data_IF_456297477309
#
_entry.id   IF_456297477309
#
_cell.length_a   1.000
_cell.length_b   1.000
_cell.length_c   1.000
_cell.angle_alpha   90.00
_cell.angle_beta   90.00
_cell.angle_gamma   90.00
#
_symmetry.space_group_name_H-M   'P 1'
#
loop_
_entity.id
_entity.type
_entity.pdbx_description
1 polymer ?
#
# COMPACT_ATOMS: atom_id res chain seq x y z
N UNK A 1 2.98 20.77 -25.18
CA UNK A 1 1.99 21.09 -24.73
C UNK A 1 0.92 20.16 -23.86
N UNK A 2 0.39 20.38 -22.60
CA UNK A 2 -0.10 19.56 -21.88
C UNK A 2 -0.88 18.26 -22.54
N UNK A 3 -1.26 17.09 -22.49
CA UNK A 3 -2.26 16.41 -23.07
C UNK A 3 -2.83 16.29 -21.85
N UNK A 4 -4.28 16.79 -22.55
CA UNK A 4 -5.23 17.26 -21.73
C UNK A 4 -6.43 15.73 -21.39
N UNK A 5 -6.13 14.76 -21.99
CA UNK A 5 -6.66 13.07 -22.22
C UNK A 5 -6.28 12.17 -21.47
N UNK A 6 -4.57 12.43 -20.97
CA UNK A 6 -3.76 11.80 -20.51
C UNK A 6 -3.86 11.83 -18.66
N UNK A 7 -3.91 10.45 -17.95
CA UNK A 7 -4.35 10.35 -16.36
C UNK A 7 -2.74 9.51 -15.80
N UNK A 8 -2.43 10.03 -14.77
CA UNK A 8 -1.36 9.44 -14.57
C UNK A 8 -1.78 9.37 -13.03
N UNK A 9 -1.47 8.31 -12.18
CA UNK A 9 -1.56 7.52 -10.81
C UNK A 9 0.13 7.74 -10.41
N UNK A 10 0.57 8.64 -9.39
CA UNK A 10 1.58 8.46 -9.39
C UNK A 10 1.46 8.02 -7.64
N UNK A 11 2.30 6.68 -7.08
CA UNK A 11 2.15 6.34 -5.88
C UNK A 11 3.93 6.22 -5.68
N UNK A 12 3.84 6.11 -3.90
CA UNK A 12 5.26 5.53 -3.74
C UNK A 12 5.05 4.56 -2.52
N UNK A 13 6.19 4.04 -2.66
CA UNK A 13 6.17 2.84 -2.39
C UNK A 13 6.16 2.77 -0.17
N UNK A 14 5.51 1.98 0.53
CA UNK A 14 5.41 2.10 1.60
C UNK A 14 5.29 3.67 2.94
N UNK A 15 4.32 4.62 2.02
CA UNK A 15 4.16 5.77 2.22
C UNK A 15 2.58 5.62 3.12
N UNK A 16 2.21 5.59 4.76
CA UNK A 16 0.95 6.23 5.19
C UNK A 16 1.14 7.53 5.60
N UNK A 17 -0.46 7.43 5.73
CA UNK A 17 -1.13 9.38 5.77
C UNK A 17 -0.25 9.75 6.88
N UNK A 18 0.31 9.21 7.69
CA UNK A 18 0.73 9.77 8.89
C UNK A 18 2.13 10.60 8.61
N UNK A 19 2.75 10.23 7.20
CA UNK A 19 4.02 11.48 6.68
C UNK A 19 3.41 12.63 6.03
N UNK A 20 2.15 12.71 5.62
CA UNK A 20 1.72 13.83 4.85
C UNK A 20 0.98 14.90 5.26
N UNK A 21 1.84 16.27 5.63
CA UNK A 21 1.10 17.43 6.18
C UNK A 21 -0.34 17.30 5.72
N UNK A 22 -0.98 17.29 4.41
CA UNK A 22 -2.42 17.40 4.09
C UNK A 22 -3.43 16.29 5.49
N UNK A 23 -2.64 15.21 5.70
CA UNK A 23 -3.12 14.24 7.06
C UNK A 23 -2.95 14.75 8.27
N UNK A 24 -2.79 16.02 8.41
CA UNK A 24 -2.13 16.00 10.00
C UNK A 24 -0.54 15.38 10.35
N UNK A 25 -0.03 15.25 9.50
CA UNK A 25 1.19 14.37 9.40
C UNK A 25 1.96 14.35 11.69
N UNK A 26 2.26 13.53 12.25
CA UNK A 26 2.95 13.25 13.02
C UNK A 26 3.96 12.92 13.29
N UNK A 27 4.32 12.86 12.21
CA UNK A 27 5.94 11.71 11.86
C UNK A 27 6.96 12.34 10.94
N UNK A 28 6.50 13.55 10.35
CA UNK A 28 7.61 14.36 9.80
C UNK A 28 7.31 15.59 9.32
N UNK A 29 8.28 16.26 9.59
CA UNK A 29 7.91 18.18 9.91
C UNK A 29 8.44 18.94 8.69
N UNK A 30 8.58 18.06 7.46
CA UNK A 30 9.06 18.57 6.06
C UNK A 30 7.21 19.25 5.24
N UNK A 31 8.08 19.69 4.37
CA UNK A 31 6.52 20.47 3.70
C UNK A 31 6.44 19.78 2.20
N UNK A 32 4.76 19.83 1.25
CA UNK A 32 4.84 19.23 0.40
C UNK A 32 4.30 19.90 -0.67
N UNK A 33 4.40 21.29 -0.96
CA UNK A 33 3.80 22.04 -1.44
C UNK A 33 3.25 21.92 -3.02
N UNK A 34 3.66 20.94 -3.37
CA UNK A 34 3.08 20.72 -4.63
C UNK A 34 1.63 19.19 -4.89
N UNK A 35 2.00 18.59 -3.64
CA UNK A 35 1.20 17.90 -3.08
C UNK A 35 -0.11 18.33 -2.32
N UNK A 36 0.10 19.68 -1.29
CA UNK A 36 -0.53 20.73 -0.82
C UNK A 36 -1.41 21.03 -1.74
N UNK A 37 -1.25 21.62 -2.64
CA UNK A 37 -1.82 22.24 -3.71
C UNK A 37 -2.95 21.67 -4.61
N UNK A 38 -2.13 20.72 -4.90
CA UNK A 38 -3.08 19.33 -5.45
C UNK A 38 -4.21 19.05 -4.64
N UNK A 39 -4.07 19.18 -3.65
CA UNK A 39 -4.88 18.39 -2.46
C UNK A 39 -6.09 19.74 -2.01
N UNK A 40 -5.68 20.81 -2.10
CA UNK A 40 -6.79 22.56 -1.80
C UNK A 40 -7.18 22.06 -3.09
N UNK A 41 -7.04 22.33 -4.40
CA UNK A 41 -7.44 21.91 -5.19
C UNK A 41 -8.73 20.36 -5.48
N UNK A 42 -8.29 19.53 -5.12
CA UNK A 42 -8.64 18.09 -5.25
C UNK A 42 -9.70 17.74 -4.47
N UNK A 43 -9.61 16.39 -3.99
CA UNK A 43 -10.86 15.11 -3.07
C UNK A 43 -9.35 14.93 -2.21
N UNK A 44 -9.28 14.99 -1.13
CA UNK A 44 -8.62 14.11 -0.31
C UNK A 44 -9.39 13.20 0.27
N UNK A 45 -8.81 12.01 0.21
CA UNK A 45 -9.73 10.45 0.98
C UNK A 45 -8.91 10.30 2.16
N UNK A 46 -9.71 10.92 3.23
CA UNK A 46 -9.14 11.06 4.58
C UNK A 46 -9.04 9.22 5.03
N UNK A 47 -9.42 8.30 4.81
CA UNK A 47 -9.89 6.93 5.23
C UNK A 47 -9.81 6.13 4.02
N UNK A 48 -8.72 6.36 3.46
CA UNK A 48 -8.16 5.27 2.29
C UNK A 48 -7.05 4.13 2.57
N UNK A 49 -7.67 2.89 2.25
CA UNK A 49 -6.70 1.62 2.80
C UNK A 49 -6.25 0.67 1.66
N UNK A 50 -5.07 0.30 1.96
CA UNK A 50 -4.71 -0.72 1.32
C UNK A 50 -5.29 -2.11 1.22
N UNK A 51 -5.85 -2.89 0.29
CA UNK A 51 -6.15 -4.20 0.50
C UNK A 51 -5.19 -5.25 1.43
N UNK A 52 -3.81 -5.06 1.27
CA UNK A 52 -3.04 -6.04 1.98
C UNK A 52 -1.72 -4.64 2.25
N UNK A 53 -0.98 -4.71 3.06
CA UNK A 53 -0.07 -4.07 3.87
C UNK A 53 0.90 -4.46 2.96
N UNK A 54 1.19 -4.64 2.35
CA UNK A 54 2.46 -5.20 1.12
C UNK A 54 2.29 -5.49 -0.44
N UNK A 55 3.49 -4.87 -0.98
CA UNK A 55 3.46 -4.35 -2.28
C UNK A 55 2.77 -5.95 -3.39
N UNK A 56 2.96 -6.75 -3.03
CA UNK A 56 3.00 -7.61 -4.22
C UNK A 56 0.93 -8.09 -4.37
N UNK A 57 0.61 -8.31 -2.83
CA UNK A 57 -0.79 -7.92 -2.93
C UNK A 57 -1.65 -7.07 -2.72
N UNK A 58 -1.17 -5.66 -2.24
CA UNK A 58 -1.65 -4.30 -2.74
C UNK A 58 -1.72 -4.19 -4.29
N UNK A 59 -0.62 -4.20 -5.57
CA UNK A 59 -0.52 -4.31 -6.75
C UNK A 59 -1.90 -5.33 -7.08
N UNK A 60 -1.83 -6.57 -7.08
CA UNK A 60 -3.26 -7.29 -7.22
C UNK A 60 -4.20 -6.58 -7.08
N UNK A 61 -4.76 -6.47 -5.54
CA UNK A 61 -5.78 -5.18 -5.67
C UNK A 61 -5.92 -4.16 -6.04
N UNK A 62 -4.92 -3.52 -6.17
CA UNK A 62 -5.11 -1.82 -7.17
C UNK A 62 -5.34 -2.21 -8.47
N UNK A 63 -4.67 -3.45 -9.35
CA UNK A 63 -4.67 -3.68 -10.41
C UNK A 63 -6.09 -3.95 -11.18
N UNK A 64 -6.77 -4.95 -10.15
CA UNK A 64 -7.58 -6.43 -10.30
C UNK A 64 -8.84 -5.38 -9.55
N UNK A 65 -9.08 -4.86 -9.41
CA UNK A 65 -10.54 -4.35 -8.38
C UNK A 65 -10.87 -5.41 -7.33
N UNK A 66 -10.16 -6.72 -6.77
CA UNK A 66 -10.99 -7.29 -6.50
C UNK A 66 -9.49 -7.96 -4.50
N UNK A 67 -10.10 -8.34 -3.90
CA UNK A 67 -9.54 -8.19 -2.09
C UNK A 67 -8.80 -9.46 -2.97
N UNK A 68 -8.01 -9.46 -2.42
CA UNK A 68 -6.66 -11.28 -2.66
C UNK A 68 -7.02 -12.19 -1.63
N UNK A 69 -7.82 -11.52 -0.69
CA UNK A 69 -8.92 -12.67 0.12
C UNK A 69 -10.38 -13.54 -0.57
N UNK A 70 -10.51 -12.82 -2.06
CA UNK A 70 -11.83 -13.04 -2.16
C UNK A 70 -11.58 -14.14 -3.31
N UNK A 71 -9.87 -13.66 -4.19
CA UNK A 71 -9.92 -15.06 -4.75
C UNK A 71 -9.12 -16.48 -4.11
N UNK A 72 -9.44 -17.46 -4.43
CA UNK A 72 -8.97 -18.52 -4.46
C UNK A 72 -7.77 -18.86 -3.84
N UNK A 73 -6.57 -17.71 -4.08
CA UNK A 73 -5.37 -17.90 -3.64
C UNK A 73 -4.51 -18.39 -2.94
N UNK A 74 -3.98 -18.80 -2.12
CA UNK A 74 -3.49 -19.44 -1.54
C UNK A 74 -1.88 -19.04 -1.08
N UNK A 75 -1.40 -18.52 -2.05
CA UNK A 75 0.15 -18.27 -1.86
C UNK A 75 -0.08 -16.77 -2.03
N UNK A 76 0.99 -15.83 -1.64
CA UNK A 76 1.45 -14.66 -1.59
C UNK A 76 2.75 -14.61 -2.75
N UNK A 77 2.55 -15.66 -3.67
CA UNK A 77 3.30 -16.19 -4.97
C UNK A 77 2.83 -15.06 -5.92
N UNK A 78 3.52 -15.15 -6.82
CA UNK A 78 2.77 -14.02 -7.89
C UNK A 78 1.47 -14.79 -9.22
N UNK A 79 0.64 -14.32 -8.93
CA UNK A 79 -0.33 -14.57 -9.84
C UNK A 79 0.00 -14.82 -11.36
N UNK A 80 0.36 -16.43 -11.46
CA UNK A 80 0.46 -16.30 -12.86
C UNK A 80 -0.34 -17.03 -13.36
N UNK A 81 -1.84 -16.58 -13.21
CA UNK A 81 -3.38 -16.69 -13.64
C UNK A 81 -3.96 -15.58 -13.72
N UNK A 82 -4.01 -14.93 -15.41
CA UNK A 82 -4.28 -14.02 -15.60
C UNK A 82 -6.11 -14.02 -15.70
N UNK A 83 -6.44 -15.43 -15.37
CA UNK A 83 -7.88 -15.80 -16.49
C UNK A 83 -8.92 -15.27 -15.21
N UNK A 84 -9.84 -14.49 -15.34
CA UNK A 84 -10.63 -13.91 -14.83
C UNK A 84 -10.48 -12.44 -13.82
N UNK A 85 -9.08 -11.64 -13.95
CA UNK A 85 -9.07 -10.59 -13.42
C UNK A 85 -8.21 -9.64 -14.31
N UNK A 86 -9.11 -9.17 -15.79
CA UNK A 86 -8.58 -8.06 -16.21
C UNK A 86 -7.92 -7.12 -14.83
N UNK A 87 -6.38 -6.69 -15.24
CA UNK A 87 -6.13 -5.39 -14.74
C UNK A 87 -7.04 -4.18 -15.26
N UNK A 88 -6.71 -2.82 -14.45
CA UNK A 88 -7.28 -1.54 -14.39
C UNK A 88 -6.27 -1.32 -16.23
N UNK A 89 -4.95 -1.48 -16.36
CA UNK A 89 -4.45 -1.83 -17.49
C UNK A 89 -5.31 -1.89 -19.01
N UNK A 90 -5.19 -2.96 -18.77
CA UNK A 90 -6.48 -3.86 -19.72
C UNK A 90 -7.64 -3.18 -20.13
N UNK A 91 -8.34 -2.48 -18.79
CA UNK A 91 -9.29 -1.58 -19.19
C UNK A 91 -9.24 -0.09 -19.77
N UNK A 92 -8.03 0.34 -19.33
CA UNK A 92 -7.45 1.38 -19.54
C UNK A 92 -7.12 1.52 -21.39
N UNK A 93 -6.29 0.12 -21.78
CA UNK A 93 -6.24 -0.12 -23.22
C UNK A 93 -8.13 -0.19 -23.64
N UNK A 94 -8.78 -0.99 -23.27
CA UNK A 94 -9.79 -0.86 -24.35
C UNK A 94 -10.44 0.29 -24.37
N UNK A 95 -10.18 1.27 -23.08
CA UNK A 95 -10.57 2.71 -23.34
C UNK A 95 -10.09 3.45 -24.16
N UNK A 96 -8.53 3.04 -24.73
CA UNK A 96 -7.70 3.97 -26.07
C UNK A 96 -6.86 4.30 -25.57
N UNK A 97 -6.34 4.22 -24.04
CA UNK A 97 -4.57 4.55 -23.64
C UNK A 97 -3.46 4.15 -24.40
N UNK A 98 -2.60 4.57 -23.94
CA UNK A 98 -1.14 3.75 -24.39
C UNK A 98 -0.95 4.03 -23.02
N UNK A 99 -0.44 2.74 -22.64
CA UNK A 99 -0.31 2.45 -21.28
C UNK A 99 1.10 2.62 -20.82
N UNK A 100 2.15 2.80 -19.71
CA UNK A 100 2.79 3.25 -19.52
C UNK A 100 3.18 2.71 -17.66
N UNK A 101 4.30 2.34 -17.11
CA UNK A 101 4.60 2.22 -15.38
C UNK A 101 5.87 2.43 -15.93
N UNK A 102 6.40 3.27 -14.87
CA UNK A 102 7.76 3.88 -14.29
C UNK A 102 7.99 3.24 -13.05
N UNK A 103 8.71 2.28 -12.95
CA UNK A 103 9.17 1.70 -11.37
C UNK A 103 10.67 1.35 -11.30
N UNK A 104 10.59 0.84 -10.19
CA UNK A 104 12.50 0.62 -9.95
C UNK A 104 12.52 -1.11 -9.55
N UNK A 105 12.98 -1.38 -10.84
CA UNK A 105 12.92 -2.74 -11.09
C UNK A 105 14.14 -3.56 -9.74
N UNK A 106 15.26 -2.90 -9.56
CA UNK A 106 15.97 -3.42 -7.75
C UNK A 106 15.15 -3.97 -7.01
N UNK A 107 13.77 -2.77 -6.73
CA UNK A 107 13.53 -2.71 -5.14
C UNK A 107 12.12 -3.80 -5.28
N UNK A 108 11.63 -3.32 -6.36
CA UNK A 108 10.33 -4.33 -6.97
C UNK A 108 10.42 -5.76 -7.49
N UNK A 109 11.39 -6.49 -7.10
CA UNK A 109 11.53 -8.02 -7.60
C UNK A 109 10.10 -8.55 -8.01
N UNK A 110 9.32 -8.20 -7.00
CA UNK A 110 7.69 -8.71 -7.18
C UNK A 110 6.97 -7.90 -8.83
N UNK A 111 7.28 -6.83 -9.08
CA UNK A 111 6.62 -5.99 -9.90
C UNK A 111 7.15 -6.59 -11.17
N UNK A 112 8.15 -7.07 -11.42
CA UNK A 112 8.41 -7.76 -12.77
C UNK A 112 7.49 -9.16 -13.29
N UNK A 113 7.46 -10.32 -11.43
CA UNK A 113 6.10 -10.95 -11.89
C UNK A 113 4.96 -10.54 -12.27
N UNK A 114 4.69 -8.95 -11.58
CA UNK A 114 3.31 -9.01 -11.94
C UNK A 114 3.41 -8.48 -13.77
N UNK A 115 4.90 -7.87 -14.13
CA UNK A 115 4.96 -7.82 -15.87
C UNK A 115 4.46 -9.04 -16.43
N UNK A 116 5.42 -10.11 -16.01
CA UNK A 116 4.87 -11.40 -16.77
C UNK A 116 3.26 -12.12 -17.05
N UNK A 117 2.31 -11.37 -15.76
CA UNK A 117 0.83 -11.60 -15.64
C UNK A 117 0.14 -10.70 -16.31
N UNK A 118 0.38 -9.59 -16.11
CA UNK A 118 -0.28 -8.33 -16.86
C UNK A 118 0.23 -7.28 -17.87
N UNK A 119 1.02 -7.40 -18.54
CA UNK A 119 2.03 -6.53 -18.98
C UNK A 119 1.21 -6.60 -20.93
N UNK A 120 0.60 -7.57 -21.40
CA UNK A 120 0.42 -7.73 -23.17
C UNK A 120 0.03 -6.05 -23.30
N UNK A 121 -0.10 -5.15 -22.75
CA UNK A 121 -0.83 -3.72 -22.69
C UNK A 121 -0.06 -2.60 -22.05
N UNK A 122 1.02 -2.79 -21.48
CA UNK A 122 1.67 -2.02 -20.93
C UNK A 122 3.22 -2.00 -21.41
N UNK A 123 3.74 -0.60 -21.59
CA UNK A 123 4.96 -0.33 -21.87
C UNK A 123 6.05 0.12 -20.54
N UNK A 124 7.11 -0.76 -20.20
CA UNK A 124 7.55 -0.39 -18.79
C UNK A 124 8.68 -0.08 -18.92
N UNK A 125 9.17 1.46 -18.03
CA UNK A 125 10.00 1.96 -18.26
C UNK A 125 10.88 1.66 -16.66
N UNK A 126 11.89 1.37 -16.83
CA UNK A 126 12.66 0.74 -15.48
C UNK A 126 13.59 1.76 -15.08
N UNK A 127 13.29 2.65 -14.05
CA UNK A 127 13.88 3.76 -13.05
C UNK A 127 15.39 3.66 -12.50
N UNK A 128 15.17 1.69 -12.39
CA UNK A 128 16.62 1.41 -12.36
C UNK A 128 17.76 1.38 -13.05
N UNK A 129 17.54 0.99 -14.42
CA UNK A 129 18.17 1.49 -15.77
C UNK A 129 18.12 2.56 -16.01
N UNK A 130 17.22 3.56 -15.65
CA UNK A 130 17.35 5.06 -16.03
C UNK A 130 18.27 5.74 -15.06
N UNK A 131 18.75 5.06 -13.94
CA UNK A 131 19.36 6.05 -13.09
C UNK A 131 21.10 5.39 -13.42
N UNK A 132 20.99 3.99 -13.67
CA UNK A 132 22.63 4.02 -14.23
C UNK A 132 23.32 4.42 -15.27
N UNK A 133 24.48 4.43 -15.36
CA UNK A 133 25.47 5.41 -15.85
C UNK A 133 25.25 4.76 -17.17
N UNK A 134 25.30 5.79 -18.76
CA UNK A 134 25.53 4.99 -19.52
C UNK A 134 26.73 4.30 -20.16
N UNK A 135 26.26 2.95 -20.33
CA UNK A 135 27.78 2.03 -20.35
C UNK A 135 27.88 1.05 -19.22
N UNK A 136 27.27 1.43 -17.93
CA UNK A 136 27.97 0.61 -16.97
C UNK A 136 26.75 -1.11 -16.59
N UNK A 137 27.22 -1.58 -17.65
CA UNK A 137 26.78 -3.45 -17.45
C UNK A 137 27.73 -4.25 -16.56
N UNK A 138 27.69 -3.36 -15.16
CA UNK A 138 28.44 -4.18 -13.67
C UNK A 138 26.97 -5.04 -13.37
N UNK A 139 27.42 -6.40 -13.52
CA UNK A 139 27.09 -7.78 -13.13
C UNK A 139 27.13 -7.16 -11.45
N UNK A 140 25.69 -7.95 -11.15
CA UNK A 140 25.40 -8.04 -9.75
C UNK A 140 26.64 -8.19 -8.92
N UNK A 141 27.32 -6.75 -8.47
CA UNK A 141 28.50 -7.03 -7.18
C UNK A 141 27.30 -6.64 -5.78
N UNK A 142 26.98 -7.02 -5.40
CA UNK A 142 26.77 -6.92 -4.20
C UNK A 142 26.77 -5.85 -3.02
N UNK A 143 25.54 -5.64 -2.43
CA UNK A 143 25.23 -5.08 -1.07
C UNK A 143 26.67 -3.77 -0.23
N UNK A 144 27.30 -3.22 -1.23
CA UNK A 144 28.11 -1.86 -1.17
C UNK A 144 27.41 -0.91 -1.50
N UNK A 145 27.00 0.20 -0.10
CA UNK A 145 27.14 1.15 -0.20
C UNK A 145 26.98 1.81 -1.58
N UNK A 146 26.13 1.55 -2.09
CA UNK A 146 25.48 2.44 -3.27
C UNK A 146 24.43 3.92 -2.60
N UNK A 147 24.87 4.82 -2.60
CA UNK A 147 24.13 5.93 -2.71
C UNK A 147 22.40 5.83 -3.03
N UNK A 148 21.50 5.07 -2.59
CA UNK A 148 20.03 4.64 -3.14
C UNK A 148 19.65 5.88 -3.25
N UNK A 149 19.66 7.01 -3.19
CA UNK A 149 18.88 8.21 -3.33
C UNK A 149 18.74 8.67 -4.69
N UNK A 150 17.64 9.21 -4.89
CA UNK A 150 17.91 9.92 -6.52
C UNK A 150 18.25 11.22 -6.28
N UNK A 151 18.88 11.04 -6.80
CA UNK A 151 19.81 12.38 -7.29
C UNK A 151 19.30 13.30 -8.11
N UNK A 152 19.48 14.50 -8.25
CA UNK A 152 18.98 15.38 -9.10
C UNK A 152 19.36 14.91 -10.75
N UNK A 153 20.21 14.15 -11.28
CA UNK A 153 20.46 13.54 -12.28
C UNK A 153 19.82 12.88 -12.63
N UNK A 154 19.39 11.82 -11.80
CA UNK A 154 17.80 10.79 -11.67
C UNK A 154 16.60 11.66 -12.07
N UNK A 155 16.41 12.58 -11.10
CA UNK A 155 15.01 13.02 -11.49
C UNK A 155 15.26 14.40 -12.22
N UNK A 156 16.37 14.53 -13.15
CA UNK A 156 16.28 15.02 -14.78
C UNK A 156 15.95 13.57 -15.93
N UNK A 157 16.33 12.52 -15.49
CA UNK A 157 16.07 11.38 -16.45
C UNK A 157 14.85 11.23 -16.38
N UNK A 158 13.77 11.10 -14.62
CA UNK A 158 12.56 10.63 -14.98
C UNK A 158 12.00 11.98 -15.41
N UNK A 159 12.13 12.89 -15.98
CA UNK A 159 11.54 14.31 -16.52
C UNK A 159 11.53 13.77 -17.82
N UNK A 160 13.08 13.60 -18.53
CA UNK A 160 13.26 13.23 -19.85
C UNK A 160 12.27 12.13 -20.40
N UNK A 161 12.22 11.39 -19.62
CA UNK A 161 11.15 9.64 -19.79
C UNK A 161 10.38 10.17 -20.21
N UNK A 162 9.09 10.92 -19.20
CA UNK A 162 8.02 11.59 -19.06
C UNK A 162 7.42 12.12 -20.15
N UNK A 163 8.58 13.21 -20.78
CA UNK A 163 8.79 14.01 -21.89
C UNK A 163 8.73 12.96 -22.98
N UNK A 164 9.45 12.13 -22.95
CA UNK A 164 9.41 10.62 -24.08
C UNK A 164 8.27 10.15 -24.30
N UNK A 165 7.72 9.90 -23.05
CA UNK A 165 6.33 9.54 -23.18
C UNK A 165 5.20 10.26 -23.12
N UNK A 166 5.07 11.53 -23.52
CA UNK A 166 4.03 12.31 -23.36
C UNK A 166 4.39 13.14 -24.88
N UNK A 167 5.58 12.77 -25.48
CA UNK A 167 5.58 13.27 -26.65
C UNK A 167 4.72 12.05 -27.85
N UNK A 168 4.32 11.49 -27.74
CA UNK A 168 3.54 10.61 -28.34
C UNK A 168 1.91 11.31 -28.65
N UNK A 169 1.72 10.96 -29.99
CA UNK A 169 0.19 11.19 -30.31
C UNK A 169 -0.76 10.31 -29.02
N UNK A 170 -1.97 10.70 -28.88
CA UNK A 170 -2.85 10.12 -28.19
C UNK A 170 -2.67 10.09 -27.05
N UNK A 171 -3.60 9.52 -26.24
CA UNK A 171 -3.96 9.76 -24.25
C UNK A 171 -2.95 8.46 -24.08
N UNK A 172 -2.46 9.03 -22.73
CA UNK A 172 -1.64 8.26 -21.84
C UNK A 172 -2.20 7.46 -20.75
N UNK A 173 -2.51 6.63 -20.36
CA UNK A 173 -2.22 5.99 -18.47
C UNK A 173 -1.06 5.87 -18.48
N UNK A 174 -0.54 6.65 -17.75
CA UNK A 174 1.12 6.66 -16.59
C UNK A 174 0.61 6.13 -15.36
N UNK A 175 1.34 4.93 -14.64
CA UNK A 175 1.61 4.63 -13.47
C UNK A 175 2.48 4.86 -13.14
N UNK A 176 3.09 5.84 -12.16
CA UNK A 176 4.39 6.04 -11.62
C UNK A 176 4.65 5.72 -10.42
N UNK A 177 5.21 4.48 -9.94
CA UNK A 177 5.63 3.57 -8.62
C UNK A 177 7.50 3.77 -8.23
N UNK A 178 7.02 5.19 -7.23
CA UNK A 178 8.92 5.35 -6.70
C UNK A 178 8.82 4.30 -5.32
N UNK A 179 10.33 4.10 -5.49
CA UNK A 179 10.42 3.24 -4.25
C UNK A 179 10.49 4.28 -2.91
N UNK A 180 10.07 3.16 -1.85
CA UNK A 180 10.29 4.28 -0.23
C UNK A 180 12.04 4.88 -0.35
N UNK A 181 12.67 4.02 -0.57
CA UNK A 181 14.43 4.52 -0.39
C UNK A 181 14.35 5.34 -1.49
N UNK A 182 14.14 6.49 -1.25
CA UNK A 182 14.22 7.79 -2.64
C UNK A 182 15.56 8.66 -1.67
N UNK A 183 16.14 8.55 -0.58
CA UNK A 183 17.44 8.78 0.20
C UNK A 183 17.79 7.82 1.35
N UNK A 184 18.88 7.02 0.85
CA UNK A 184 19.46 6.34 1.77
C UNK A 184 18.67 5.53 2.84
N UNK A 185 19.46 4.48 3.51
CA UNK A 185 18.43 3.62 4.70
C UNK A 185 17.92 3.96 5.53
N UNK A 186 18.68 5.40 6.36
CA UNK A 186 18.01 5.65 7.93
C UNK A 186 16.77 6.57 7.57
N UNK A 187 16.13 7.52 6.16
CA UNK A 187 15.54 8.43 6.42
C UNK A 187 14.03 8.03 5.49
N UNK A 188 13.63 7.03 6.51
CA UNK A 188 12.06 7.14 6.54
C UNK A 188 11.08 8.29 6.07
N UNK A 189 10.84 8.72 5.82
CA UNK A 189 9.82 9.74 5.55
C UNK A 189 10.63 11.03 4.76
N UNK A 190 12.21 11.12 4.84
CA UNK A 190 13.08 12.27 4.33
C UNK A 190 13.07 12.26 3.11
N UNK A 191 12.48 11.23 2.15
CA UNK A 191 12.70 11.37 1.23
C UNK A 191 10.95 11.38 0.08
N UNK A 192 10.19 12.39 1.07
CA UNK A 192 8.99 12.60 1.04
C UNK A 192 8.81 14.37 0.27
N UNK A 193 10.37 14.87 0.62
CA UNK A 193 10.41 16.19 -0.13
C UNK A 193 11.53 16.01 -1.51
N UNK A 194 11.82 14.78 -1.96
CA UNK A 194 11.76 14.46 -3.63
C UNK A 194 10.58 13.46 -3.87
N UNK A 195 9.91 13.12 -3.39
CA UNK A 195 8.30 12.71 -4.17
C UNK A 195 7.70 13.73 -4.36
N UNK A 196 7.72 14.99 -3.26
CA UNK A 196 6.71 16.16 -3.65
C UNK A 196 7.35 17.06 -5.22
N UNK A 197 9.36 16.98 -5.08
CA UNK A 197 9.50 17.62 -6.03
C UNK A 197 9.24 16.79 -7.55
N UNK A 198 9.00 15.25 -7.68
CA UNK A 198 8.78 14.48 -8.45
C UNK A 198 7.03 14.70 -8.97
N UNK A 199 6.16 14.81 -7.83
CA UNK A 199 4.87 15.73 -8.91
C UNK A 199 4.69 17.00 -9.14
N UNK A 200 5.95 17.99 -8.66
CA UNK A 200 6.01 19.05 -9.16
C UNK A 200 6.49 18.88 -10.70
N UNK A 201 7.43 17.87 -10.95
CA UNK A 201 7.92 17.41 -12.51
C UNK A 201 6.09 17.09 -12.97
N UNK A 202 5.37 16.12 -12.43
CA UNK A 202 4.33 15.30 -13.24
C UNK A 202 3.36 16.63 -13.62
N UNK A 203 3.68 17.91 -12.95
CA UNK A 203 1.93 18.57 -13.14
C UNK A 203 2.97 19.91 -14.53
N UNK A 204 4.27 19.74 -14.90
CA UNK A 204 4.50 20.49 -15.83
C UNK A 204 3.97 19.47 -17.12
N UNK A 205 3.58 17.88 -17.38
CA UNK A 205 3.28 17.18 -18.37
C UNK A 205 1.48 17.00 -18.34
N UNK A 206 1.14 16.97 -17.14
CA UNK A 206 -0.49 16.58 -16.62
C UNK A 206 -1.10 17.84 -16.37
N UNK A 207 -2.29 17.98 -16.98
CA UNK A 207 -3.12 18.80 -15.77
C UNK A 207 -3.71 18.46 -14.29
N UNK A 208 -3.55 19.35 -13.24
CA UNK A 208 -4.02 18.80 -12.20
C UNK A 208 -5.42 18.18 -12.09
N UNK A 209 -6.26 18.31 -13.02
CA UNK A 209 -7.67 17.59 -12.86
C UNK A 209 -7.33 15.93 -13.60
N UNK A 210 -6.31 15.48 -14.03
CA UNK A 210 -5.96 14.33 -13.97
C UNK A 210 -4.76 12.99 -13.62
N UNK A 211 -4.11 14.36 -12.38
CA UNK A 211 -2.81 13.79 -11.91
C UNK A 211 -3.40 12.88 -9.80
N UNK A 212 -3.58 11.86 -9.79
CA UNK A 212 -3.80 11.42 -8.83
C UNK A 212 -2.36 10.68 -8.02
N UNK A 213 -2.51 10.99 -6.60
CA UNK A 213 -1.45 10.27 -5.63
C UNK A 213 -2.13 9.79 -4.88
N UNK A 214 -1.09 8.34 -4.77
CA UNK A 214 -1.48 7.03 -3.80
C UNK A 214 -0.14 6.68 -3.18
N UNK A 215 -0.55 5.50 -2.81
CA UNK A 215 0.81 4.49 -2.43
C UNK A 215 0.16 2.87 -2.30
N UNK A 216 1.16 1.97 -2.20
CA UNK A 216 0.15 0.94 -2.48
C UNK A 216 0.21 0.43 -0.83
N UNK A 217 0.81 0.90 -0.06
CA UNK A 217 0.81 0.74 1.86
C UNK A 217 1.53 0.98 2.28
N UNK A 218 1.19 0.97 3.60
CA UNK A 218 2.44 2.25 4.62
C UNK A 218 3.48 1.62 5.34
N UNK A 219 3.98 1.78 6.57
CA UNK A 219 4.79 1.35 7.08
C UNK A 219 4.99 0.95 8.42
N UNK A 220 5.18 0.37 9.34
CA UNK A 220 4.48 0.59 11.08
C UNK A 220 5.46 1.43 11.68
N UNK A 221 6.88 1.57 11.39
CA UNK A 221 8.01 2.65 11.86
C UNK A 221 7.88 2.89 13.17
N UNK A 222 8.42 1.73 13.41
CA UNK A 222 8.26 1.68 15.40
C UNK A 222 6.62 1.63 16.14
N UNK A 223 5.69 1.73 15.56
CA UNK A 223 4.22 1.85 16.18
C UNK A 223 4.01 0.52 16.58
N UNK A 224 3.31 0.25 17.99
CA UNK A 224 3.41 -1.08 18.44
C UNK A 224 4.32 -1.59 18.70
N UNK A 225 5.63 -1.07 18.41
CA UNK A 225 7.02 -1.98 18.62
C UNK A 225 7.50 -2.45 17.48
N UNK A 226 6.84 -2.04 16.49
CA UNK A 226 6.89 -3.09 15.23
C UNK A 226 7.59 -2.10 14.14
N UNK A 227 8.73 -2.90 13.23
CA UNK A 227 9.23 -1.96 11.99
C UNK A 227 8.62 -2.90 11.01
N UNK A 228 8.71 -2.22 9.93
CA UNK A 228 8.18 -2.49 8.75
C UNK A 228 6.64 -3.15 8.25
N UNK A 229 6.58 -3.99 7.15
CA UNK A 229 5.11 -4.02 6.58
C UNK A 229 5.11 -5.46 6.33
N UNK A 230 3.81 -5.74 5.85
CA UNK A 230 3.11 -7.06 5.66
C UNK A 230 3.30 -7.89 6.55
N UNK A 231 3.25 -7.48 7.72
CA UNK A 231 2.79 -8.71 8.97
C UNK A 231 1.36 -8.17 9.75
N UNK A 232 1.32 -6.65 9.75
CA UNK A 232 0.09 -6.33 10.47
C UNK A 232 -0.86 -5.20 9.62
N UNK A 233 -1.89 -5.04 10.44
CA UNK A 233 -2.75 -4.21 9.35
C UNK A 233 -3.45 -3.12 9.84
N UNK A 234 -2.68 -2.34 11.18
CA UNK A 234 -2.70 -1.30 11.80
C UNK A 234 -2.65 -0.21 10.77
N UNK A 235 -3.28 1.19 11.97
CA UNK A 235 -3.57 1.89 10.60
C UNK A 235 -2.16 3.02 9.84
N UNK A 236 -0.87 2.70 10.40
CA UNK A 236 0.42 3.00 9.89
C UNK A 236 1.13 2.01 9.05
N UNK A 237 0.21 0.86 8.55
CA UNK A 237 0.56 0.11 7.81
C UNK A 237 -0.29 -0.05 6.68
N UNK A 238 -2.14 -0.01 6.87
CA UNK A 238 -3.09 0.24 5.96
C UNK A 238 -3.79 1.10 5.54
N UNK A 239 -3.26 2.19 6.53
CA UNK A 239 -4.16 3.49 6.11
C UNK A 239 -2.73 4.33 5.00
N UNK A 240 -3.73 4.66 4.11
CA UNK A 240 -2.66 5.38 2.87
C UNK A 240 -3.13 6.61 2.40
N UNK A 241 -2.39 7.28 1.77
CA UNK A 241 -2.90 8.68 0.68
C UNK A 241 -3.51 8.38 -0.41
N UNK A 242 -4.71 8.90 -1.02
CA UNK A 242 -5.45 9.28 -1.92
C UNK A 242 -5.43 10.93 -1.90
N UNK A 243 -5.18 11.09 -3.09
CA UNK A 243 -5.51 12.67 -3.49
C UNK A 243 -5.82 12.69 -4.75
N UNK A 244 -6.95 12.91 -5.13
CA UNK A 244 -7.15 12.60 -6.87
C UNK A 244 -8.35 14.37 -6.89
N UNK A 245 -8.32 14.75 -8.22
CA UNK A 245 -9.09 15.89 -8.80
C UNK A 245 -10.35 16.08 -8.16
N UNK A 246 -10.86 16.83 -8.32
CA UNK A 246 -11.80 17.25 -7.80
C UNK A 246 -13.08 16.14 -8.40
N UNK A 247 -13.73 15.36 -7.62
CA UNK A 247 -14.71 14.57 -7.58
C UNK A 247 -15.79 14.81 -6.98
N UNK A 248 -17.28 14.97 -7.28
CA UNK A 248 -18.96 15.24 -7.33
C UNK A 248 -18.62 16.45 -6.43
N UNK A 249 -17.77 17.26 -6.65
CA UNK A 249 -17.40 18.62 -5.87
C UNK A 249 -17.02 18.29 -4.81
N UNK A 250 -16.67 17.75 -4.25
CA UNK A 250 -15.93 16.95 -2.59
C UNK A 250 -14.63 17.67 -2.40
N UNK A 251 -14.40 18.30 -1.41
CA UNK A 251 -13.11 18.51 -1.06
C UNK A 251 -12.23 17.32 -0.05
N UNK A 252 -13.35 16.93 0.48
CA UNK A 252 -12.97 15.24 1.21
C UNK A 252 -13.92 13.98 1.15
N UNK A 253 -13.19 12.90 1.89
CA UNK A 253 -13.90 11.84 1.79
C UNK A 253 -13.46 11.38 3.24
N UNK A 254 -14.63 11.20 3.94
CA UNK A 254 -14.11 10.54 5.65
C UNK A 254 -14.85 9.75 5.93
N UNK A 255 -15.63 8.37 4.60
CA UNK A 255 -15.85 7.17 4.96
C UNK A 255 -14.87 6.13 4.40
N UNK A 256 -14.66 4.92 5.00
CA UNK A 256 -13.88 4.36 4.36
C UNK A 256 -13.96 4.11 3.14
N UNK A 257 -12.72 4.20 2.44
CA UNK A 257 -12.69 3.50 0.66
C UNK A 257 -11.05 2.27 0.63
N UNK A 258 -11.18 1.71 -0.63
CA UNK A 258 -10.55 1.12 -0.68
C UNK A 258 -9.64 0.82 -2.04
N UNK A 259 -8.22 0.07 -2.03
CA UNK A 259 -7.44 0.60 -3.08
C UNK A 259 -8.16 -0.62 -4.06
N UNK A 260 -9.06 -1.22 -3.66
CA UNK A 260 -9.64 -1.87 -5.04
C UNK A 260 -11.00 -1.15 -5.97
N UNK A 261 -10.87 0.21 -5.53
CA UNK A 261 -11.72 0.96 -6.25
C UNK A 261 -11.00 2.31 -7.02
N UNK A 262 -9.55 1.96 -7.09
CA UNK A 262 -9.09 2.97 -7.70
C UNK A 262 -9.41 2.85 -9.58
N UNK A 263 -9.66 2.10 -9.96
CA UNK A 263 -10.31 1.81 -11.37
C UNK A 263 -11.34 2.82 -11.18
N UNK A 264 -12.69 2.55 -10.99
CA UNK A 264 -13.43 3.66 -10.82
C UNK A 264 -13.34 4.98 -10.33
N UNK A 265 -12.62 5.00 -9.42
CA UNK A 265 -11.97 6.82 -8.87
C UNK A 265 -11.38 7.30 -9.86
N UNK A 266 -10.20 6.53 -10.87
CA UNK A 266 -9.22 6.91 -11.86
C UNK A 266 -10.00 7.49 -13.17
N UNK A 267 -10.87 6.17 -13.57
CA UNK A 267 -11.36 6.48 -14.44
C UNK A 267 -13.07 6.88 -14.76
N UNK A 268 -13.46 6.58 -13.96
CA UNK A 268 -14.94 6.77 -13.76
C UNK A 268 -15.67 7.97 -13.17
N UNK A 269 -14.48 8.49 -12.39
CA UNK A 269 -14.75 9.85 -11.31
C UNK A 269 -15.63 8.89 -10.19
N UNK A 270 -16.46 7.70 -9.57
CA UNK A 270 -17.16 7.37 -9.18
C UNK A 270 -16.28 6.99 -7.72
N UNK A 271 -16.93 7.33 -6.16
CA UNK A 271 -16.73 6.93 -5.08
C UNK A 271 -17.52 6.19 -4.41
N UNK A 272 -17.29 4.89 -3.96
CA UNK A 272 -17.90 4.11 -3.69
C UNK A 272 -18.05 3.85 -2.46
N UNK A 273 -19.22 4.04 -1.60
CA UNK A 273 -19.19 3.83 0.04
C UNK A 273 -19.23 2.45 -0.32
N UNK A 274 -18.22 1.45 0.80
CA UNK A 274 -18.47 0.18 0.72
C UNK A 274 -19.06 -0.04 2.24
N UNK A 275 -19.72 -1.18 2.51
CA UNK A 275 -20.15 -1.67 3.93
C UNK A 275 -19.10 -2.06 4.99
N UNK A 276 -18.31 -2.77 4.05
CA UNK A 276 -17.02 -2.87 4.51
C UNK A 276 -15.74 -3.19 3.80
N UNK A 277 -14.65 -2.14 4.28
CA UNK A 277 -13.41 -2.66 3.85
C UNK A 277 -12.70 -3.32 4.26
N UNK A 278 -11.86 -4.26 3.82
CA UNK A 278 -10.88 -4.73 4.29
C UNK A 278 -9.26 -5.07 3.76
N UNK A 279 -8.49 -5.23 4.70
CA UNK A 279 -7.32 -5.41 4.75
C UNK A 279 -6.33 -6.65 5.43
N UNK A 280 -5.39 -7.14 4.28
CA UNK A 280 -5.27 -8.35 4.92
C UNK A 280 -3.33 -9.04 4.71
N UNK A 281 -2.88 -9.64 5.71
CA UNK A 281 -1.80 -9.27 5.76
C UNK A 281 -1.36 -10.89 5.28
N UNK A 282 -1.83 -11.49 4.38
CA UNK A 282 -1.47 -12.39 3.39
C UNK A 282 -0.32 -12.95 3.24
N UNK A 283 0.58 -11.68 2.83
CA UNK A 283 1.61 -12.26 2.14
C UNK A 283 3.11 -12.77 3.09
N UNK A 284 3.11 -12.85 4.41
CA UNK A 284 4.12 -13.71 4.82
C UNK A 284 3.99 -14.76 5.52
N UNK A 285 2.96 -14.92 5.95
CA UNK A 285 2.42 -16.30 6.73
C UNK A 285 1.27 -16.73 6.85
N UNK A 286 0.66 -17.78 6.80
CA UNK A 286 -0.88 -18.04 6.85
C UNK A 286 -1.23 -18.49 8.11
N UNK A 287 -0.33 -18.68 8.99
CA UNK A 287 -0.46 -18.73 10.86
C UNK A 287 -0.49 -17.21 11.07
N UNK A 288 0.03 -16.42 10.42
CA UNK A 288 0.01 -15.14 11.52
C UNK A 288 -0.52 -14.36 11.02
N UNK A 289 -1.24 -14.44 9.67
CA UNK A 289 -2.39 -14.02 9.07
C UNK A 289 -3.09 -13.07 10.10
N UNK A 290 -3.29 -11.94 10.25
CA UNK A 290 -4.53 -10.93 10.30
C UNK A 290 -5.62 -9.95 9.12
N UNK A 291 -6.77 -10.28 9.54
CA UNK A 291 -7.43 -9.50 8.93
C UNK A 291 -8.29 -8.43 9.14
N UNK A 292 -8.38 -7.42 8.95
CA UNK A 292 -8.73 -6.12 9.22
C UNK A 292 -10.31 -5.68 8.98
N UNK A 293 -11.19 -5.95 9.25
CA UNK A 293 -12.24 -5.14 8.59
C UNK A 293 -12.63 -3.46 9.24
N UNK A 294 -13.02 -2.84 8.22
CA UNK A 294 -13.16 -1.32 9.04
C UNK A 294 -14.32 -0.85 8.54
N UNK A 295 -15.30 -0.31 9.33
CA UNK A 295 -16.44 0.00 9.22
C UNK A 295 -16.97 0.99 9.72
N UNK A 296 -17.42 2.38 8.93
CA UNK A 296 -17.44 3.74 9.73
C UNK A 296 -16.43 3.96 10.22
N UNK A 297 -16.09 4.37 12.06
CA UNK A 297 -15.19 4.66 12.72
C UNK A 297 -14.70 3.50 13.11
N UNK A 298 -15.18 2.24 12.89
CA UNK A 298 -14.44 1.12 13.88
C UNK A 298 -13.44 0.09 12.88
N UNK A 299 -12.34 -0.14 13.43
CA UNK A 299 -11.16 -1.57 12.85
C UNK A 299 -11.08 -2.00 13.75
N UNK A 300 -12.30 -3.18 13.22
CA UNK A 300 -11.31 -5.11 13.92
C UNK A 300 -10.73 -5.65 13.29
N UNK A 301 -9.97 -6.19 14.20
CA UNK A 301 -8.43 -7.27 13.57
C UNK A 301 -8.77 -8.33 14.28
N UNK A 302 -8.85 -9.52 13.49
CA UNK A 302 -8.83 -10.97 13.76
C UNK A 302 -7.36 -11.67 13.52
N UNK A 303 -6.87 -11.95 14.55
CA UNK A 303 -5.57 -12.48 14.32
C UNK A 303 -5.86 -14.15 14.14
N UNK A 304 -5.27 -14.75 13.20
CA UNK A 304 -5.36 -16.36 12.77
C UNK A 304 -4.75 -17.00 13.92
N UNK A 305 -3.54 -17.11 14.60
CA UNK A 305 -2.77 -17.28 15.96
C UNK A 305 -3.68 -17.16 16.43
N UNK A 306 -3.92 -18.27 17.82
CA UNK A 306 -4.21 -17.26 19.07
C UNK A 306 -5.90 -16.80 19.02
N UNK A 307 -6.18 -17.16 17.94
CA UNK A 307 -7.91 -16.52 18.02
C UNK A 307 -8.00 -14.83 18.34
N UNK A 308 -6.72 -14.43 18.38
CA UNK A 308 -6.86 -13.23 19.39
C UNK A 308 -7.99 -12.00 18.58
N UNK A 309 -8.60 -11.14 18.97
CA UNK A 309 -10.08 -10.16 18.33
C UNK A 309 -9.05 -8.49 18.73
N UNK A 310 -9.52 -7.75 18.41
CA UNK A 310 -8.84 -6.30 18.62
C UNK A 310 -10.13 -5.70 17.57
N UNK A 311 -10.30 -4.40 18.79
CA UNK A 311 -11.30 -3.20 17.72
C UNK A 311 -10.94 -2.18 18.41
N UNK A 312 -10.93 -1.41 17.19
CA UNK A 312 -10.36 0.15 17.42
C UNK A 312 -11.13 1.27 16.97
N UNK A 313 -11.30 2.41 17.97
CA UNK A 313 -12.06 3.55 17.13
C UNK A 313 -10.85 4.32 16.41
N UNK A 314 -10.15 4.67 15.03
CA UNK A 314 -9.59 4.61 14.66
C UNK A 314 -9.59 6.01 13.99
N UNK A 315 -10.93 7.05 14.91
CA UNK A 315 -11.24 8.42 14.46
C UNK A 315 -10.06 8.95 15.94
N UNK A 316 -11.04 8.62 17.21
CA UNK A 316 -10.34 9.14 18.00
C UNK A 316 -8.92 8.55 18.66
N UNK A 317 -8.70 6.87 18.20
CA UNK A 317 -7.47 6.82 18.52
C UNK A 317 -6.60 5.96 17.68
N UNK A 318 -6.02 7.16 16.05
CA UNK A 318 -5.43 6.56 14.88
C UNK A 318 -4.25 5.62 15.33
N UNK A 319 -3.77 5.73 16.23
CA UNK A 319 -2.59 4.70 16.53
C UNK A 319 -2.87 3.44 16.95
N UNK A 320 -3.91 3.26 17.60
CA UNK A 320 -4.99 1.49 17.84
C UNK A 320 -4.18 1.26 19.23
N UNK A 321 -4.10 2.49 19.95
CA UNK A 321 -3.66 1.84 21.19
C UNK A 321 -4.50 1.21 22.27
N UNK A 322 -5.76 1.64 22.40
CA UNK A 322 -7.48 1.15 23.14
C UNK A 322 -7.80 0.46 22.43
N UNK A 323 -7.59 -1.01 22.78
CA UNK A 323 -8.44 -2.05 22.31
C UNK A 323 -9.57 -2.33 23.06
N UNK A 324 -10.55 -1.87 22.44
CA UNK A 324 -12.06 -1.82 23.29
C UNK A 324 -12.45 -3.36 23.32
N UNK A 325 -12.37 -4.24 23.05
CA UNK A 325 -12.27 -5.38 23.60
C UNK A 325 -12.00 -6.07 24.77
N UNK A 326 -10.94 -5.26 24.89
CA UNK A 326 -9.70 -6.39 26.26
C UNK A 326 -9.92 -5.09 27.15
N UNK A 327 -9.41 -3.60 26.74
CA UNK A 327 -8.44 -2.71 27.51
C UNK A 327 -9.92 -2.26 28.45
N UNK A 328 -11.06 -2.16 27.79
CA UNK A 328 -12.24 -1.47 28.24
C UNK A 328 -13.02 -2.04 29.62
N UNK A 329 -12.55 -3.48 29.95
CA UNK A 329 -12.74 -3.69 31.23
C UNK A 329 -12.05 -2.96 32.40
N UNK A 330 -10.94 -2.29 31.79
CA UNK A 330 -10.25 -1.66 33.08
C UNK A 330 -10.62 0.05 33.14
N UNK A 331 -11.00 -0.05 32.51
CA UNK A 331 -11.45 1.92 32.06
C UNK A 331 -13.18 1.82 32.96
N UNK A 332 -14.10 1.41 32.67
CA UNK A 332 -15.26 1.04 33.31
C UNK A 332 -15.54 1.93 34.69
N UNK A 333 -14.36 1.66 35.47
CA UNK A 333 -14.90 2.06 37.14
C UNK A 333 -14.23 3.31 37.04
N UNK A 334 -13.11 3.87 35.88
CA UNK A 334 -12.81 5.11 35.83
C UNK A 334 -13.03 6.06 35.00
N UNK A 335 -14.25 5.55 34.11
CA UNK A 335 -14.86 6.32 32.93
C UNK A 335 -16.29 6.47 33.78
N UNK A 336 -17.01 5.98 34.61
CA UNK A 336 -18.46 6.26 35.14
C UNK A 336 -17.89 7.33 35.72
N UNK A 337 -16.94 8.16 36.35
CA UNK A 337 -16.71 9.18 36.42
C UNK A 337 -16.62 10.82 35.33
N UNK A 338 -16.78 10.06 33.83
CA UNK A 338 -16.31 11.23 33.15
C UNK A 338 -17.37 11.10 32.37
N UNK A 339 -18.46 12.92 32.21
CA UNK A 339 -19.54 12.60 31.53
C UNK A 339 -19.27 12.50 29.51
N UNK A 340 -18.43 12.14 29.30
CA UNK A 340 -18.12 11.60 28.10
C UNK A 340 -17.91 10.13 27.87
N UNK A 341 -18.37 9.47 28.93
CA UNK A 341 -18.14 8.30 28.94
C UNK A 341 -19.67 7.44 28.20
N UNK A 342 -20.61 8.60 27.80
CA UNK A 342 -21.63 8.17 27.53
C UNK A 342 -21.52 7.88 25.79
N UNK A 343 -20.44 9.07 25.33
CA UNK A 343 -20.08 8.75 23.82
C UNK A 343 -19.24 7.44 23.67
N UNK A 344 -18.58 7.14 24.12
CA UNK A 344 -18.10 5.82 23.87
C UNK A 344 -18.95 4.24 24.27
N UNK A 345 -19.46 4.47 24.65
CA UNK A 345 -20.61 2.69 25.53
C UNK A 345 -20.94 2.60 24.75
N UNK A 346 -22.39 2.98 23.96
CA UNK A 346 -23.00 2.92 22.78
C UNK A 346 -22.97 2.70 21.70
N UNK A 347 -21.80 3.25 20.57
CA UNK A 347 -21.93 2.62 19.07
C UNK A 347 -21.31 1.43 19.04
N UNK A 348 -20.21 0.29 20.00
CA UNK A 348 -19.94 -0.43 19.45
C UNK A 348 -20.59 -1.59 19.98
N UNK A 349 -20.95 -1.98 20.36
CA UNK A 349 -21.80 -2.89 20.98
C UNK A 349 -22.75 -3.40 20.32
N UNK A 350 -23.40 -2.93 19.43
CA UNK A 350 -24.07 -3.24 18.20
C UNK A 350 -23.31 -3.04 17.16
N UNK A 351 -22.86 -3.15 16.87
CA UNK A 351 -21.53 -2.89 15.36
C UNK A 351 -20.47 -4.44 16.17
N UNK A 352 -19.90 -4.48 16.91
CA UNK A 352 -19.11 -6.01 16.78
C UNK A 352 -19.55 -7.20 16.63
N UNK A 353 -21.26 -7.20 17.18
CA UNK A 353 -21.86 -8.65 17.07
C UNK A 353 -21.57 -8.66 15.09
N UNK A 354 -22.12 -7.83 14.39
CA UNK A 354 -21.87 -7.57 13.09
C UNK A 354 -20.75 -8.20 12.94
N UNK A 355 -19.69 -7.22 13.03
CA UNK A 355 -18.88 -7.28 12.55
C UNK A 355 -18.19 -8.78 12.68
N UNK A 356 -18.35 -9.30 13.85
CA UNK A 356 -17.86 -10.46 13.78
C UNK A 356 -18.53 -11.96 13.26
N UNK A 357 -19.81 -11.57 12.84
CA UNK A 357 -20.95 -12.37 11.50
C UNK A 357 -19.97 -12.11 10.70
N UNK A 358 -19.36 -10.98 9.94
CA UNK A 358 -18.94 -10.70 8.56
C UNK A 358 -17.23 -11.35 8.85
N UNK A 359 -16.88 -10.96 9.63
CA UNK A 359 -15.17 -11.60 9.72
C UNK A 359 -15.64 -13.31 10.14
N UNK A 360 -16.58 -13.89 10.52
CA UNK A 360 -17.02 -15.55 10.43
C UNK A 360 -17.19 -16.20 9.05
N UNK A 361 -18.01 -15.19 8.03
CA UNK A 361 -17.84 -15.24 7.06
C UNK A 361 -16.73 -15.29 5.86
N UNK A 362 -15.92 -14.08 5.97
CA UNK A 362 -14.74 -14.22 5.39
C UNK A 362 -13.50 -15.09 5.45
N UNK A 363 -13.31 -15.43 7.06
CA UNK A 363 -12.96 -16.62 7.58
C UNK A 363 -13.20 -18.06 7.29
N UNK A 364 -14.28 -18.51 6.83
CA UNK A 364 -14.82 -19.63 6.43
C UNK A 364 -14.49 -19.66 5.01
N UNK A 365 -14.65 -18.30 4.07
CA UNK A 365 -14.31 -18.72 3.03
C UNK A 365 -12.74 -18.75 2.32
N UNK A 366 -11.94 -18.16 3.06
CA UNK A 366 -10.51 -18.26 2.85
C UNK A 366 -10.19 -19.51 3.41
N UNK A 367 -10.74 -19.85 4.30
CA UNK A 367 -10.19 -20.99 5.02
C UNK A 367 -10.66 -22.74 4.31
N UNK A 368 -12.11 -22.57 3.96
CA UNK A 368 -12.70 -23.83 3.14
C UNK A 368 -12.13 -24.19 1.57
N UNK A 369 -11.50 -23.28 0.76
CA UNK A 369 -11.17 -23.15 0.01
C UNK A 369 -9.70 -24.39 -0.24
N UNK A 370 -8.74 -24.35 0.66
CA UNK A 370 -7.85 -24.85 0.45
C UNK A 370 -7.59 -26.33 0.49
N UNK A 371 -6.76 -26.69 -0.70
CA UNK A 371 -7.01 -28.77 -0.29
C UNK A 371 -5.53 -29.02 0.76
N UNK A 372 -5.74 -30.23 1.56
CA UNK A 372 -5.19 -30.50 2.32
C UNK A 372 -3.22 -30.42 1.85
N UNK A 373 -2.99 -30.41 0.47
CA UNK A 373 -1.99 -30.08 -0.10
C UNK A 373 -1.56 -28.93 0.20
N UNK A 374 -2.38 -28.00 -0.23
CA UNK A 374 -2.42 -26.06 0.54
C UNK A 374 -1.45 -26.18 1.60
N UNK A 375 -2.71 -26.84 2.08
CA UNK A 375 -2.44 -26.60 4.10
C UNK A 375 -1.35 -27.30 4.70
N UNK A 376 -0.25 -28.05 3.67
CA UNK A 376 0.63 -28.87 4.42
C UNK A 376 1.82 -28.10 3.31
N UNK A 377 1.54 -27.45 2.23
CA UNK A 377 2.60 -26.58 2.13
C UNK A 377 2.90 -25.15 2.60
N UNK A 378 1.89 -24.35 3.01
CA UNK A 378 2.10 -23.43 3.83
C UNK A 378 2.27 -23.74 5.03
N UNK A 379 2.21 -25.03 5.75
CA UNK A 379 3.06 -25.41 6.86
C UNK A 379 4.26 -25.79 6.85
N UNK A 380 4.99 -26.12 5.81
CA UNK A 380 6.25 -26.30 5.78
C UNK A 380 7.26 -25.27 5.18
N UNK A 381 6.62 -24.46 4.49
CA UNK A 381 6.68 -23.17 3.92
C UNK A 381 7.01 -22.21 5.32
N UNK A 382 6.14 -22.32 6.58
CA UNK A 382 6.38 -21.04 7.30
C UNK A 382 7.11 -22.05 8.76
N UNK A 383 7.17 -23.59 8.65
CA UNK A 383 8.90 -23.91 9.42
C UNK A 383 10.14 -23.77 8.92
N UNK A 384 9.96 -23.57 7.63
CA UNK A 384 11.33 -23.28 6.93
C UNK A 384 11.60 -21.91 7.17
N UNK A 385 10.35 -21.00 6.96
CA UNK A 385 10.68 -19.57 7.35
C UNK A 385 10.88 -18.51 8.33
N UNK A 386 10.31 -19.89 9.51
CA UNK A 386 10.61 -19.60 10.74
C UNK A 386 11.75 -20.17 11.86
N UNK A 387 12.22 -20.82 11.22
CA UNK A 387 13.68 -21.80 11.33
C UNK A 387 14.72 -20.86 10.66
N UNK A 388 14.29 -20.49 9.32
CA UNK A 388 15.19 -19.35 8.99
C UNK A 388 14.87 -17.53 9.80
N UNK A 389 14.33 -17.24 10.06
CA UNK A 389 14.26 -16.00 11.14
C UNK A 389 14.94 -16.26 12.35
N UNK A 390 14.66 -17.24 12.99
CA UNK A 390 15.34 -17.52 14.34
C UNK A 390 16.63 -18.10 13.95
N UNK A 391 17.26 -18.32 13.32
CA UNK A 391 18.63 -18.84 12.50
C UNK A 391 18.91 -17.29 11.94
N UNK A 392 18.48 -16.48 11.33
CA UNK A 392 18.64 -15.43 11.13
C UNK A 392 19.02 -14.39 12.06
N UNK A 393 17.86 -14.23 13.15
CA UNK A 393 18.28 -13.76 14.43
C UNK A 393 19.32 -13.93 15.30
N UNK A 394 19.73 -15.39 15.08
CA UNK A 394 20.41 -16.27 15.73
C UNK A 394 21.82 -15.35 15.41
N UNK A 395 22.15 -15.22 14.16
CA UNK A 395 23.47 -15.07 13.55
C UNK A 395 23.51 -13.14 13.52
N UNK A 396 22.56 -12.75 13.43
CA UNK A 396 22.66 -11.47 13.53
C UNK A 396 22.99 -11.00 15.49
N UNK A 397 22.31 -11.48 16.17
CA UNK A 397 22.54 -11.38 17.57
C UNK A 397 24.21 -11.83 17.81
N UNK A 398 24.91 -12.38 17.01
CA UNK A 398 26.23 -13.30 17.47
C UNK A 398 27.20 -12.82 16.02
N UNK A 399 26.78 -11.87 15.61
CA UNK A 399 27.41 -11.31 14.49
C UNK A 399 28.09 -12.01 13.59
N UNK A 400 27.46 -12.87 13.38
CA UNK A 400 27.88 -13.92 11.75
C UNK A 400 26.97 -13.75 10.82
N UNK A 401 26.11 -12.61 10.39
CA UNK A 401 25.56 -12.46 9.21
C UNK A 401 26.40 -12.44 8.29
N UNK A 402 27.93 -11.57 8.00
CA UNK A 402 28.50 -11.96 6.88
C UNK A 402 29.09 -12.92 6.03
N UNK A 403 28.92 -14.45 6.44
CA UNK A 403 29.38 -15.21 6.07
C UNK A 403 28.63 -16.28 4.82
N UNK A 404 27.01 -15.97 5.63
CA UNK A 404 26.58 -16.62 4.54
C UNK A 404 25.80 -16.33 3.28
N UNK A 405 26.54 -15.39 2.60
CA UNK A 405 25.89 -14.43 1.41
C UNK A 405 27.55 -14.45 0.45
N UNK A 406 28.88 -15.23 1.09
CA UNK A 406 30.01 -15.42 0.11
C UNK A 406 29.83 -16.75 -0.49
N UNK A 407 28.76 -17.77 -0.31
CA UNK A 407 29.18 -19.03 -1.23
C UNK A 407 27.98 -19.26 -1.97
N UNK A 408 27.21 -18.32 -2.92
CA UNK A 408 26.40 -18.94 -4.14
C UNK A 408 26.88 -18.02 -5.12
#
# INVERSE_FOLDING_TARGET
MKNRNSVVLVSKDALGTFYLPVYNNQYWKGKTPNIDELAAKGTVFRRHYTAAPSSAMSYFSMWTGVYAHETNRKDYLPIKEKEGYPSFFDKAYEMGYDCHIIWDSKWMTTAKLFSECYGDHVTYNDLYEIRQPVGSHQQHQHLVECDESITAETISKIRAEIDKIMSKEGKVFLWMHLPHVLRGRNTYGSDIDVFDTIIGIVREFFDDENIFISSDHGNMNGIHGKIGYGFDVYEPASRIPLITPRINNLTCVDFPTSTVDLFSIIFEREIKERPYVYSDSAYYCQIHRKLAIIKGRYKYIYHRQGHKEELYDVIYDPTENVNLITDFKYDVDRHLSCPTAELYFYPYWDILPEIRFEMRTERRRIWREGTLSDKIHAYYLHFSKTTWRIIRTFLHTHGLEYSIHRKK
#
